data_IF_507730859290
#
_entry.id   IF_507730859290
#
_cell.length_a   1.000
_cell.length_b   1.000
_cell.length_c   1.000
_cell.angle_alpha   90.00
_cell.angle_beta   90.00
_cell.angle_gamma   90.00
#
_symmetry.space_group_name_H-M   'P 1'
#
loop_
_entity.id
_entity.type
_entity.pdbx_description
1 polymer ?
#
# COMPACT_ATOMS: atom_id res chain seq x y z
N UNK A 1 -12.84 5.72 -15.89
CA UNK A 1 -12.02 6.57 -14.34
C UNK A 1 -10.51 6.10 -14.71
N UNK A 2 -10.03 7.27 -13.84
CA UNK A 2 -8.25 6.92 -13.35
C UNK A 2 -8.63 7.09 -11.64
N UNK A 3 -8.10 5.31 -11.49
CA UNK A 3 -8.27 4.86 -10.16
C UNK A 3 -6.62 5.02 -9.82
N UNK A 4 -6.26 5.86 -8.98
CA UNK A 4 -4.78 5.60 -8.42
C UNK A 4 -4.86 4.83 -7.03
N UNK A 5 -4.29 3.87 -7.03
CA UNK A 5 -3.96 2.21 -6.69
C UNK A 5 -3.37 2.73 -4.69
N UNK A 6 -2.77 3.86 -4.75
CA UNK A 6 -1.80 3.74 -3.57
C UNK A 6 -1.71 5.85 -3.45
N UNK A 7 -2.44 5.32 -2.31
CA UNK A 7 -2.08 6.98 -1.70
C UNK A 7 -2.65 6.76 -0.15
N UNK A 8 -1.86 7.81 0.78
CA UNK A 8 -1.88 7.44 1.71
C UNK A 8 -2.18 8.81 2.64
N UNK A 9 -3.20 9.00 3.93
CA UNK A 9 -3.10 10.51 4.59
C UNK A 9 -2.36 10.76 5.11
N UNK A 10 -0.96 11.44 4.88
CA UNK A 10 -0.49 12.17 5.17
C UNK A 10 -0.43 13.36 5.22
N UNK A 11 -1.57 14.12 5.51
CA UNK A 11 -2.06 15.09 5.76
C UNK A 11 -2.67 15.23 7.11
N UNK A 12 -2.79 14.02 7.75
CA UNK A 12 -3.73 13.82 8.88
C UNK A 12 -3.92 14.77 9.95
N UNK A 13 -5.05 15.52 10.68
CA UNK A 13 -5.03 17.12 11.85
C UNK A 13 -3.61 16.59 12.74
N UNK A 14 -3.75 17.85 13.04
CA UNK A 14 -2.48 17.73 14.14
C UNK A 14 -2.76 16.69 15.21
N UNK A 15 -4.10 16.81 15.75
CA UNK A 15 -4.52 16.42 16.67
C UNK A 15 -4.36 15.08 17.21
N UNK A 16 -4.52 13.93 15.79
CA UNK A 16 -4.06 12.82 15.55
C UNK A 16 -2.53 12.52 15.99
N UNK A 17 -1.76 13.54 15.24
CA UNK A 17 -0.25 13.11 15.83
C UNK A 17 0.02 13.41 17.21
N UNK A 18 -0.70 14.52 17.93
CA UNK A 18 -0.37 14.71 19.13
C UNK A 18 -1.15 13.31 20.24
N UNK A 19 -1.83 12.76 19.71
CA UNK A 19 -2.15 11.60 21.06
C UNK A 19 -1.34 10.59 20.08
N UNK A 20 -0.87 10.06 19.28
CA UNK A 20 0.49 9.36 19.15
C UNK A 20 1.57 9.62 19.37
N UNK A 21 1.60 10.65 19.97
CA UNK A 21 3.00 11.10 20.50
C UNK A 21 2.36 11.18 22.06
N UNK A 22 1.58 11.07 22.53
CA UNK A 22 1.72 11.41 24.19
C UNK A 22 1.17 9.47 24.30
N UNK A 23 0.37 8.27 23.19
CA UNK A 23 0.35 7.33 23.28
C UNK A 23 1.99 6.59 23.31
N UNK A 24 2.55 7.00 22.92
CA UNK A 24 3.98 6.82 22.96
C UNK A 24 4.72 6.94 24.35
N UNK A 25 4.84 8.39 24.12
CA UNK A 25 5.17 9.49 25.56
C UNK A 25 5.03 8.13 26.85
N UNK A 26 3.37 7.80 27.11
CA UNK A 26 2.96 6.89 27.93
C UNK A 26 3.09 5.37 28.20
N UNK A 27 3.39 5.11 26.93
CA UNK A 27 4.01 3.49 27.02
C UNK A 27 5.55 3.17 27.63
N UNK A 28 6.54 4.72 26.97
CA UNK A 28 8.15 4.90 27.28
C UNK A 28 7.78 5.17 28.97
N UNK A 29 6.84 5.56 29.68
CA UNK A 29 7.10 6.07 31.03
C UNK A 29 5.86 6.14 31.43
N UNK A 30 5.14 5.27 32.33
CA UNK A 30 3.71 4.64 32.77
C UNK A 30 3.06 5.73 34.07
N UNK A 31 3.95 6.84 34.20
CA UNK A 31 3.85 7.99 34.85
C UNK A 31 3.54 8.94 33.91
N UNK A 32 3.29 9.23 32.78
CA UNK A 32 2.85 10.10 31.60
C UNK A 32 1.54 9.64 31.64
N UNK A 33 0.60 11.04 31.45
CA UNK A 33 -0.68 10.77 31.18
C UNK A 33 -1.08 9.87 30.53
N UNK A 34 -2.19 8.80 30.89
CA UNK A 34 -2.85 8.09 29.46
C UNK A 34 -3.39 8.63 28.13
N UNK A 35 -3.48 8.67 27.33
CA UNK A 35 -3.62 9.48 26.26
C UNK A 35 -4.96 9.50 25.94
N UNK A 36 -5.91 10.15 25.59
CA UNK A 36 -6.87 10.38 25.40
C UNK A 36 -7.55 10.62 23.64
N UNK A 37 -7.86 9.99 23.08
CA UNK A 37 -8.16 10.19 21.37
C UNK A 37 -9.13 11.18 21.28
N UNK A 38 -8.77 12.93 20.56
CA UNK A 38 -8.91 13.95 20.54
C UNK A 38 -10.42 13.36 19.59
N UNK A 39 -11.52 14.31 20.00
CA UNK A 39 -12.30 14.60 18.99
C UNK A 39 -11.95 15.58 17.95
N UNK A 40 -12.04 15.16 16.60
CA UNK A 40 -12.10 15.77 14.92
C UNK A 40 -12.92 15.88 14.79
N UNK A 41 -13.19 17.16 14.15
CA UNK A 41 -14.51 17.69 13.27
C UNK A 41 -14.23 17.11 12.11
N UNK A 42 -15.43 17.08 11.64
CA UNK A 42 -15.26 16.76 10.18
C UNK A 42 -14.66 18.08 9.35
N UNK A 43 -14.71 18.94 10.08
CA UNK A 43 -14.31 20.15 9.33
C UNK A 43 -12.80 20.11 8.95
N UNK A 44 -11.64 19.75 10.28
CA UNK A 44 -10.57 19.29 10.01
C UNK A 44 -10.19 18.05 8.96
N UNK A 45 -11.14 17.35 9.13
CA UNK A 45 -11.03 16.58 8.36
C UNK A 45 -10.63 16.65 6.72
N UNK A 46 -11.91 17.98 6.39
CA UNK A 46 -12.09 18.21 4.99
C UNK A 46 -10.94 19.79 4.35
N UNK A 47 -10.67 20.11 5.33
CA UNK A 47 -9.08 20.88 5.20
C UNK A 47 -8.15 20.51 5.30
N UNK A 48 -7.92 19.16 5.82
CA UNK A 48 -7.01 18.48 5.77
C UNK A 48 -6.80 17.37 3.89
N UNK A 49 -7.81 17.30 3.48
CA UNK A 49 -7.59 16.49 2.43
C UNK A 49 -7.95 17.70 1.55
N UNK A 50 -8.81 18.81 1.21
CA UNK A 50 -9.25 19.75 0.11
C UNK A 50 -7.86 20.03 -0.66
N UNK A 51 -6.99 21.08 0.98
CA UNK A 51 -6.19 21.76 0.12
C UNK A 51 -4.51 21.01 -0.20
N UNK A 52 -4.67 19.77 -0.77
CA UNK A 52 -3.42 18.34 -0.30
C UNK A 52 -4.65 17.07 -1.84
N UNK A 53 -4.50 16.44 -1.17
CA UNK A 53 -5.15 14.89 -2.22
C UNK A 53 -5.95 15.28 -3.30
N UNK A 54 -7.24 16.11 -2.45
CA UNK A 54 -8.23 16.18 -3.42
C UNK A 54 -8.25 17.31 -4.34
N UNK A 55 -7.31 18.57 -4.13
CA UNK A 55 -6.52 19.50 -4.84
C UNK A 55 -5.94 18.67 -5.90
N UNK A 56 -4.88 18.29 -5.47
CA UNK A 56 -3.88 17.60 -6.35
C UNK A 56 -4.48 16.16 -7.41
N UNK A 57 -5.73 15.47 -7.00
CA UNK A 57 -6.08 14.55 -7.80
C UNK A 57 -7.36 15.45 -8.67
N UNK A 58 -7.64 16.49 -8.32
CA UNK A 58 -8.78 17.46 -9.61
C UNK A 58 -7.26 18.16 -10.32
N UNK A 59 -6.25 18.61 -9.75
CA UNK A 59 -5.48 19.36 -10.90
C UNK A 59 -4.53 18.28 -12.18
N UNK A 60 -4.53 16.79 -11.58
CA UNK A 60 -3.89 15.85 -12.32
C UNK A 60 -4.94 15.04 -12.89
N UNK A 61 -6.00 15.62 -12.58
CA UNK A 61 -7.53 14.81 -13.78
C UNK A 61 -7.35 12.97 -13.22
N UNK A 62 -7.10 12.61 -11.95
CA UNK A 62 -7.97 11.10 -11.70
C UNK A 62 -8.90 11.41 -10.51
N UNK A 63 -10.04 10.12 -10.70
CA UNK A 63 -11.09 10.16 -10.44
C UNK A 63 -11.45 9.62 -8.91
N UNK A 64 -10.40 8.60 -9.12
CA UNK A 64 -10.38 8.25 -7.36
C UNK A 64 -8.94 8.02 -7.01
N UNK A 65 -8.23 7.85 -5.66
CA UNK A 65 -7.28 6.99 -4.70
C UNK A 65 -7.98 5.91 -4.01
N UNK A 66 -7.41 4.33 -3.67
CA UNK A 66 -7.56 3.63 -2.94
C UNK A 66 -6.81 4.43 -1.75
N UNK A 67 -7.52 4.39 -0.67
CA UNK A 67 -6.64 5.23 0.26
C UNK A 67 -6.33 4.66 1.95
N UNK A 68 -5.35 4.64 2.37
CA UNK A 68 -4.51 3.83 3.88
C UNK A 68 -3.95 4.99 4.58
N UNK A 69 -3.84 4.57 5.88
CA UNK A 69 -3.34 5.39 6.79
C UNK A 69 -1.65 5.88 6.37
N UNK A 70 -1.25 6.58 6.94
CA UNK A 70 0.26 7.02 6.37
C UNK A 70 1.03 6.18 6.66
N UNK A 71 1.86 5.62 5.64
CA UNK A 71 2.80 4.46 5.81
C UNK A 71 3.90 4.64 7.01
N UNK A 72 4.67 5.93 7.20
CA UNK A 72 5.61 6.16 7.66
C UNK A 72 5.69 6.27 9.56
N UNK A 73 4.04 6.30 9.74
CA UNK A 73 3.58 6.13 10.78
C UNK A 73 2.99 4.79 11.23
N UNK A 74 2.51 3.90 10.74
CA UNK A 74 2.08 2.78 10.76
C UNK A 74 3.48 2.31 12.40
N UNK A 75 4.68 2.59 11.79
CA UNK A 75 5.49 2.05 13.02
C UNK A 75 5.36 1.34 14.00
N UNK A 76 5.21 -0.13 13.32
CA UNK A 76 4.83 -1.29 14.04
C UNK A 76 5.79 -1.39 15.12
N UNK A 77 7.25 -1.16 14.92
CA UNK A 77 8.13 -1.38 16.01
C UNK A 77 8.42 -0.57 16.75
N UNK A 78 7.07 0.33 17.23
CA UNK A 78 7.49 1.27 18.67
C UNK A 78 5.78 0.87 19.64
N UNK A 79 6.31 0.21 20.49
CA UNK A 79 5.31 0.31 21.09
C UNK A 79 4.80 -1.99 21.23
N UNK A 80 4.25 -2.00 21.99
CA UNK A 80 3.77 -3.79 21.54
C UNK A 80 2.83 -3.80 20.88
N UNK A 81 1.93 -5.17 20.89
CA UNK A 81 0.34 -5.41 20.72
C UNK A 81 -0.36 -4.39 20.98
N UNK A 82 -0.55 -4.18 22.11
CA UNK A 82 -1.66 -3.05 22.60
C UNK A 82 -1.52 -2.02 22.22
N UNK A 83 -0.36 -1.45 22.28
CA UNK A 83 -0.51 -0.14 21.28
C UNK A 83 -0.48 0.16 19.82
N UNK A 84 -0.21 -1.22 19.08
CA UNK A 84 -0.21 -1.53 17.80
C UNK A 84 -2.06 -1.68 18.05
N UNK A 85 -2.55 -2.03 18.47
CA UNK A 85 -4.03 -2.52 18.44
C UNK A 85 -4.90 -0.76 18.28
N UNK A 86 -4.63 -0.10 19.26
CA UNK A 86 -5.25 1.07 19.85
C UNK A 86 -4.89 2.02 18.41
N UNK A 87 -3.60 2.15 17.90
CA UNK A 87 -3.10 3.06 17.20
C UNK A 87 -3.58 2.92 15.89
N UNK A 88 -3.74 1.28 15.19
CA UNK A 88 -4.80 1.03 13.93
C UNK A 88 -6.34 1.63 13.48
N UNK A 89 -6.60 1.00 14.64
CA UNK A 89 -7.98 1.63 15.26
C UNK A 89 -8.48 2.67 14.92
N UNK A 90 -7.95 3.57 15.37
CA UNK A 90 -8.28 5.07 15.38
C UNK A 90 -7.49 5.62 14.07
N UNK A 91 -6.39 5.24 12.99
CA UNK A 91 -5.92 5.69 12.06
C UNK A 91 -7.25 4.97 10.64
N UNK A 92 -7.49 3.85 10.99
CA UNK A 92 -8.56 3.41 10.10
C UNK A 92 -9.75 3.67 10.31
N UNK A 93 -10.44 3.97 11.28
CA UNK A 93 -11.41 4.58 11.49
C UNK A 93 -11.61 6.63 11.02
N UNK A 94 -10.02 6.83 10.85
CA UNK A 94 -9.96 8.47 10.28
C UNK A 94 -10.23 8.47 8.68
N UNK A 95 -9.35 6.80 8.17
CA UNK A 95 -9.74 6.33 6.69
C UNK A 95 -10.88 6.28 6.40
N UNK A 96 -12.03 5.90 7.26
CA UNK A 96 -13.55 5.23 6.77
C UNK A 96 -14.09 7.03 7.01
N UNK A 97 -14.00 7.85 7.94
CA UNK A 97 -14.54 9.01 8.24
C UNK A 97 -14.00 9.66 7.13
N UNK A 98 -12.60 10.25 6.03
CA UNK A 98 -12.67 10.43 5.05
C UNK A 98 -12.99 9.63 3.65
N UNK A 99 -13.59 8.98 3.73
CA UNK A 99 -14.19 7.86 2.27
C UNK A 99 -15.89 7.79 2.89
N UNK A 100 -16.72 8.49 3.85
CA UNK A 100 -17.73 9.23 4.30
C UNK A 100 -17.87 10.29 3.87
N UNK A 101 -16.41 11.10 3.89
CA UNK A 101 -17.12 12.40 3.44
C UNK A 101 -16.65 13.05 2.33
N UNK A 102 -16.27 11.84 1.37
CA UNK A 102 -15.59 12.03 0.22
C UNK A 102 -15.95 10.72 -0.52
N UNK A 103 -16.50 9.69 -0.33
CA UNK A 103 -17.18 8.40 -1.00
C UNK A 103 -16.74 8.37 -2.58
N UNK A 104 -16.77 9.34 -3.52
CA UNK A 104 -16.64 9.23 -4.76
C UNK A 104 -15.42 9.20 -4.90
N UNK A 105 -14.73 10.05 -4.20
CA UNK A 105 -13.22 10.00 -4.36
C UNK A 105 -12.04 9.16 -3.73
N UNK A 106 -12.58 8.67 -2.65
CA UNK A 106 -12.03 7.60 -1.92
C UNK A 106 -12.19 6.30 -1.18
N UNK A 107 -11.82 5.55 -1.12
CA UNK A 107 -12.17 4.32 -1.21
C UNK A 107 -10.91 3.34 -0.16
N UNK A 108 -11.21 2.84 0.90
CA UNK A 108 -10.67 2.65 2.18
C UNK A 108 -9.79 1.28 2.21
N UNK A 109 -8.44 1.37 2.36
CA UNK A 109 -7.85 0.40 2.66
C UNK A 109 -6.73 0.70 4.15
N UNK A 110 -7.20 -0.76 4.73
CA UNK A 110 -6.52 -0.80 6.07
C UNK A 110 -5.33 -0.55 6.51
N UNK A 111 -4.48 -0.46 7.28
CA UNK A 111 -3.46 -0.84 8.22
C UNK A 111 -3.49 -2.26 8.94
N UNK A 112 -2.73 -2.60 9.01
CA UNK A 112 -3.10 -4.05 9.98
C UNK A 112 -2.29 -3.61 11.57
N UNK A 113 -2.70 -4.35 12.49
CA UNK A 113 -1.87 -3.89 14.11
C UNK A 113 -0.35 -4.90 14.41
N UNK A 114 0.07 -4.92 13.37
CA UNK A 114 1.67 -5.86 13.57
C UNK A 114 2.00 -5.06 14.44
N UNK A 115 2.97 -6.47 15.27
CA UNK A 115 3.86 -5.83 16.29
C UNK A 115 4.99 -6.95 15.85
N UNK A 116 6.21 -6.57 16.21
CA UNK A 116 7.32 -7.71 16.29
C UNK A 116 7.34 -8.70 16.99
N UNK A 117 7.19 -10.00 16.68
CA UNK A 117 7.17 -11.38 17.36
C UNK A 117 5.94 -11.65 17.97
N UNK A 118 4.51 -10.94 17.28
CA UNK A 118 3.25 -11.25 17.25
C UNK A 118 2.60 -12.01 16.13
N UNK A 119 2.33 -13.13 16.33
CA UNK A 119 1.61 -13.39 15.28
C UNK A 119 0.60 -12.71 14.41
N UNK A 120 0.73 -12.99 13.26
CA UNK A 120 -0.21 -11.78 11.64
C UNK A 120 -1.47 -12.24 12.22
N UNK A 121 -1.96 -13.82 12.74
CA UNK A 121 -3.12 -13.86 12.94
C UNK A 121 -3.93 -13.46 13.80
N UNK A 122 -3.66 -12.36 14.97
CA UNK A 122 -3.82 -11.41 15.62
C UNK A 122 -4.62 -10.32 15.20
N UNK A 123 -3.82 -9.89 13.51
CA UNK A 123 -4.93 -8.85 12.73
C UNK A 123 -6.37 -9.22 12.57
N UNK A 124 -6.40 -10.69 12.41
CA UNK A 124 -7.79 -11.19 11.76
C UNK A 124 -8.78 -10.14 11.70
N UNK A 125 -9.16 -9.78 13.08
CA UNK A 125 -10.22 -8.99 13.54
C UNK A 125 -10.30 -7.63 13.19
N UNK A 126 -9.49 -7.00 12.51
CA UNK A 126 -9.19 -6.04 12.50
C UNK A 126 -9.04 -5.71 11.01
N UNK A 127 -8.71 -6.39 9.89
CA UNK A 127 -9.00 -6.79 8.82
C UNK A 127 -10.80 -7.05 8.60
N UNK A 128 -11.48 -7.97 9.31
CA UNK A 128 -12.60 -8.55 9.34
C UNK A 128 -13.53 -7.06 9.44
N UNK A 129 -12.99 -6.41 10.68
CA UNK A 129 -13.84 -5.20 10.87
C UNK A 129 -13.67 -4.09 9.59
N UNK A 130 -12.42 -3.64 9.14
CA UNK A 130 -12.38 -2.93 8.48
C UNK A 130 -13.01 -3.40 6.61
N UNK A 131 -13.18 -4.56 6.46
CA UNK A 131 -14.18 -5.01 5.60
C UNK A 131 -15.41 -5.13 5.78
N UNK A 132 -15.84 -5.78 6.30
CA UNK A 132 -17.11 -6.06 6.89
C UNK A 132 -17.92 -4.74 7.46
N UNK A 133 -17.59 -4.05 8.14
CA UNK A 133 -18.14 -2.82 9.06
C UNK A 133 -17.67 -1.13 8.29
N UNK A 134 -16.69 -1.19 8.03
CA UNK A 134 -15.69 0.16 7.19
C UNK A 134 -16.23 0.15 5.61
N UNK A 135 -16.36 -1.47 5.14
CA UNK A 135 -16.35 -1.39 3.80
C UNK A 135 -15.41 -1.08 2.97
N UNK A 136 -14.20 -1.25 3.27
CA UNK A 136 -12.75 -1.21 2.76
C UNK A 136 -12.38 -2.47 1.87
N UNK A 137 -11.63 -2.23 0.79
CA UNK A 137 -11.45 -3.12 -0.20
C UNK A 137 -9.92 -3.82 -0.16
N UNK A 138 -9.14 -3.85 1.16
CA UNK A 138 -7.95 -4.17 0.77
C UNK A 138 -7.44 -3.94 2.13
N UNK A 139 -5.84 -4.30 2.35
CA UNK A 139 -5.08 -3.90 3.39
C UNK A 139 -3.63 -3.55 3.19
N UNK A 140 -2.93 -2.98 3.76
CA UNK A 140 -1.41 -3.04 3.80
C UNK A 140 -1.06 -4.01 4.42
N UNK A 141 -0.32 -5.16 3.62
CA UNK A 141 0.60 -5.80 4.99
C UNK A 141 2.33 -5.66 5.08
N UNK A 142 2.29 -5.36 6.13
CA UNK A 142 3.94 -5.42 6.53
C UNK A 142 4.62 -6.34 6.96
N UNK A 143 5.88 -6.72 5.47
CA UNK A 143 6.61 -7.80 5.73
C UNK A 143 7.73 -7.84 6.95
N UNK A 144 7.89 -7.01 7.60
CA UNK A 144 8.78 -6.12 8.79
C UNK A 144 8.12 -5.62 8.84
N UNK A 145 7.39 -5.93 10.55
CA UNK A 145 7.13 -5.37 11.18
C UNK A 145 8.13 -4.64 12.24
N UNK A 146 9.16 -5.23 12.12
CA UNK A 146 10.37 -4.80 13.45
C UNK A 146 11.55 -3.71 12.87
N UNK A 147 10.80 -2.80 11.94
CA UNK A 147 11.54 -1.87 11.28
C UNK A 147 12.79 -1.70 10.90
N UNK A 148 12.74 -2.52 9.82
CA UNK A 148 14.41 -2.07 9.25
C UNK A 148 14.98 -3.74 9.96
N UNK A 149 14.77 -4.32 10.31
CA UNK A 149 15.94 -5.45 10.60
C UNK A 149 15.75 -7.00 10.05
N UNK A 150 14.40 -7.25 9.51
CA UNK A 150 13.78 -8.62 9.00
C UNK A 150 14.22 -9.62 9.80
N UNK A 151 14.06 -9.62 11.19
CA UNK A 151 14.08 -10.60 12.27
C UNK A 151 12.67 -11.55 12.20
N UNK A 152 11.48 -11.08 11.38
CA UNK A 152 10.63 -12.55 10.97
C UNK A 152 10.71 -13.33 9.97
N UNK A 153 9.56 -14.21 9.70
CA UNK A 153 9.34 -15.29 8.79
C UNK A 153 9.21 -14.73 7.27
N UNK A 154 9.77 -15.18 5.80
CA UNK A 154 9.45 -14.70 4.95
C UNK A 154 7.92 -14.67 4.85
N UNK A 155 7.52 -14.10 3.64
CA UNK A 155 5.60 -13.63 3.09
C UNK A 155 5.26 -16.08 2.89
N UNK A 156 6.30 -16.65 2.55
CA UNK A 156 5.64 -17.78 2.15
C UNK A 156 5.81 -18.84 3.18
N UNK A 157 5.95 -18.42 4.66
CA UNK A 157 6.13 -19.21 5.48
C UNK A 157 4.36 -19.40 6.31
N UNK A 158 4.26 -20.30 6.85
CA UNK A 158 2.94 -20.98 6.66
C UNK A 158 2.20 -20.25 8.26
N UNK A 159 3.13 -19.78 9.11
CA UNK A 159 2.73 -18.60 9.92
C UNK A 159 1.84 -17.46 9.37
N UNK A 160 2.23 -16.99 8.21
CA UNK A 160 1.10 -16.40 7.74
C UNK A 160 -0.28 -16.78 7.40
N UNK A 161 -0.50 -18.25 6.87
CA UNK A 161 -1.72 -18.62 6.39
C UNK A 161 -2.96 -18.52 6.90
N UNK A 162 -2.95 -18.54 8.23
CA UNK A 162 -4.29 -18.37 8.88
C UNK A 162 -4.76 -16.73 8.10
N UNK A 163 -3.51 -15.84 8.08
CA UNK A 163 -4.16 -14.73 7.40
C UNK A 163 -4.38 -14.28 6.31
N UNK A 164 -3.58 -14.97 5.75
CA UNK A 164 -4.22 -15.33 3.74
C UNK A 164 -5.09 -16.17 3.51
N UNK A 165 -5.41 -17.20 4.25
CA UNK A 165 -6.99 -17.52 4.23
C UNK A 165 -7.87 -16.76 4.66
N UNK A 166 -8.12 -15.52 5.54
CA UNK A 166 -8.96 -15.06 5.79
C UNK A 166 -8.92 -13.92 4.75
N UNK A 167 -7.62 -13.06 3.56
CA UNK A 167 -8.02 -12.53 2.85
C UNK A 167 -8.58 -12.71 1.67
N UNK A 168 -8.31 -14.14 1.72
CA UNK A 168 -9.31 -15.37 0.12
C UNK A 168 -10.68 -15.10 0.50
N UNK A 169 -10.80 -15.65 1.76
CA UNK A 169 -12.72 -15.77 2.13
C UNK A 169 -13.47 -14.12 2.48
N UNK A 170 -12.13 -12.93 2.49
CA UNK A 170 -12.85 -11.64 2.04
C UNK A 170 -12.34 -11.23 0.71
N UNK A 171 -11.89 -11.71 -0.07
CA UNK A 171 -11.90 -11.98 -1.12
C UNK A 171 -10.99 -10.10 -1.60
N UNK A 172 -9.82 -10.09 -0.93
CA UNK A 172 -8.85 -8.78 -0.78
C UNK A 172 -8.05 -9.34 -0.62
N UNK A 173 -6.96 -7.80 -1.75
CA UNK A 173 -5.64 -8.10 -2.17
C UNK A 173 -4.65 -7.21 -0.48
N UNK A 174 -3.92 -7.29 -0.96
CA UNK A 174 -2.95 -6.42 0.21
C UNK A 174 -1.60 -6.09 -0.43
N UNK A 175 -1.59 -4.57 -0.15
CA UNK A 175 -0.15 -4.21 -0.52
C UNK A 175 1.01 -4.57 0.56
N UNK A 176 1.97 -4.72 -0.13
CA UNK A 176 3.09 -5.51 0.64
C UNK A 176 4.12 -4.16 1.00
N UNK A 177 3.96 -3.72 2.30
CA UNK A 177 4.08 -1.78 2.47
C UNK A 177 4.95 -2.00 3.63
N UNK A 178 6.32 -1.90 4.02
CA UNK A 178 6.91 -1.71 5.18
C UNK A 178 6.48 -0.04 5.94
N UNK A 179 7.27 0.32 7.07
CA UNK A 179 6.88 1.38 7.56
C UNK A 179 8.16 2.18 7.84
N UNK A 180 8.35 3.42 8.80
CA UNK A 180 9.23 3.78 9.41
C UNK A 180 10.36 2.84 9.64
N UNK A 181 12.09 3.07 9.16
CA UNK A 181 13.13 2.47 9.63
C UNK A 181 13.48 3.05 10.74
N UNK A 182 13.95 2.11 11.78
CA UNK A 182 14.62 2.51 13.21
C UNK A 182 16.22 1.42 12.87
N UNK A 183 16.75 1.02 11.92
CA UNK A 183 17.69 1.01 11.05
C UNK A 183 18.70 1.90 10.84
N UNK A 184 19.68 2.40 11.34
CA UNK A 184 20.43 3.72 10.73
C UNK A 184 21.11 3.20 9.36
N UNK A 185 20.94 2.20 9.08
CA UNK A 185 21.51 1.62 7.86
C UNK A 185 20.60 1.87 6.39
N UNK A 186 18.93 2.53 6.97
CA UNK A 186 18.00 2.01 6.24
C UNK A 186 17.39 3.58 6.10
N UNK A 187 17.42 4.26 5.38
CA UNK A 187 16.77 5.66 4.86
C UNK A 187 15.04 4.90 4.56
N UNK A 188 14.27 5.88 5.21
CA UNK A 188 12.99 4.50 4.98
C UNK A 188 12.08 4.72 3.62
N UNK A 189 11.90 6.14 3.34
CA UNK A 189 11.41 5.82 1.86
C UNK A 189 12.21 5.45 0.71
N UNK A 190 13.88 5.98 0.96
CA UNK A 190 14.55 5.66 -0.18
C UNK A 190 15.52 4.82 -0.01
N UNK A 191 15.06 3.42 1.01
CA UNK A 191 15.98 2.24 0.92
C UNK A 191 15.08 1.09 1.52
N UNK A 192 14.36 1.38 2.55
CA UNK A 192 13.68 0.06 3.31
C UNK A 192 12.60 0.06 2.62
N UNK A 193 11.73 1.04 1.97
CA UNK A 193 10.68 0.45 0.82
C UNK A 193 10.95 -0.12 -0.19
N UNK A 194 11.75 0.01 -0.77
CA UNK A 194 12.44 -0.16 -2.30
C UNK A 194 13.33 -1.70 -1.85
N UNK A 195 13.76 -1.81 -0.51
CA UNK A 195 14.52 -3.21 -0.55
C UNK A 195 13.54 -4.19 0.05
N UNK A 196 12.31 -3.84 0.70
CA UNK A 196 11.14 -4.63 0.90
C UNK A 196 10.49 -5.28 -0.02
N UNK A 197 10.04 -4.36 -1.03
CA UNK A 197 9.72 -4.54 -2.44
C UNK A 197 10.31 -5.71 -3.32
N UNK A 198 11.45 -5.22 -3.45
CA UNK A 198 12.75 -6.51 -3.80
C UNK A 198 12.34 -8.01 -3.54
N UNK A 199 12.27 -7.91 -1.86
CA UNK A 199 12.77 -8.87 -1.00
C UNK A 199 11.40 -9.51 -0.86
N UNK A 200 10.41 -8.73 -0.86
CA UNK A 200 8.98 -9.83 -1.22
C UNK A 200 8.77 -10.74 -2.08
N UNK A 201 9.12 -10.01 -3.00
CA UNK A 201 9.15 -10.76 -4.73
C UNK A 201 9.76 -11.78 -4.59
N UNK A 202 10.99 -11.58 -4.24
CA UNK A 202 11.94 -12.52 -3.90
C UNK A 202 11.55 -13.86 -3.51
N UNK A 203 10.88 -13.82 -2.35
CA UNK A 203 10.36 -14.45 -0.83
C UNK A 203 9.60 -15.44 -1.63
N UNK A 204 8.46 -14.90 -2.55
CA UNK A 204 7.50 -15.58 -3.39
C UNK A 204 8.09 -16.37 -4.75
N UNK A 205 9.17 -15.94 -4.86
CA UNK A 205 9.59 -16.69 -6.54
C UNK A 205 10.68 -17.60 -5.69
N UNK A 206 10.85 -18.01 -4.38
CA UNK A 206 11.80 -18.51 -3.64
C UNK A 206 10.76 -19.73 -3.38
N UNK A 207 9.29 -19.47 -2.37
CA UNK A 207 8.19 -20.13 -2.30
C UNK A 207 7.56 -21.20 -3.86
N UNK A 208 6.16 -21.21 -2.62
CA UNK A 208 5.41 -21.49 -3.91
C UNK A 208 3.99 -21.16 -2.89
N UNK A 209 3.83 -20.14 -2.61
CA UNK A 209 2.65 -19.97 -1.82
C UNK A 209 1.31 -19.64 -2.57
N UNK A 210 1.49 -19.46 -3.83
CA UNK A 210 0.39 -19.37 -4.65
C UNK A 210 -0.22 -20.71 -5.22
N UNK A 211 0.45 -21.75 -5.12
CA UNK A 211 0.09 -23.06 -5.44
C UNK A 211 -1.21 -23.62 -4.34
N UNK A 212 -0.46 -23.08 -3.15
CA UNK A 212 -1.52 -22.97 -2.19
C UNK A 212 -2.84 -21.93 -1.66
N UNK A 213 -2.31 -20.75 -2.01
CA UNK A 213 -3.41 -19.65 -2.26
C UNK A 213 -3.61 -18.74 -3.33
N UNK A 214 -4.12 -19.85 -4.83
CA UNK A 214 -4.17 -19.02 -6.30
C UNK A 214 -5.47 -18.20 -6.49
N UNK A 215 -5.60 -17.93 -5.53
CA UNK A 215 -6.50 -16.82 -5.45
C UNK A 215 -5.74 -15.54 -4.48
N UNK A 216 -5.26 -15.96 -4.08
CA UNK A 216 -4.25 -14.52 -3.58
C UNK A 216 -3.47 -13.79 -4.34
N UNK A 217 -3.84 -12.13 -3.73
CA UNK A 217 -3.42 -11.18 -4.65
C UNK A 217 -2.26 -10.10 -3.62
N UNK A 218 -1.35 -10.25 -4.26
CA UNK A 218 -0.57 -8.74 -3.76
C UNK A 218 -0.27 -7.57 -4.91
N UNK A 219 -0.20 -6.46 -4.21
CA UNK A 219 0.67 -5.12 -5.07
C UNK A 219 1.92 -5.01 -4.10
N UNK A 220 2.98 -5.26 -4.85
CA UNK A 220 4.34 -4.59 -4.61
C UNK A 220 4.35 -3.35 -5.26
N UNK A 221 4.10 -1.94 -4.19
CA UNK A 221 4.50 -1.00 -4.46
C UNK A 221 5.58 -0.34 -5.11
N UNK A 222 5.98 1.10 -5.41
CA UNK A 222 7.34 1.32 -6.27
C UNK A 222 7.56 0.89 -7.56
N UNK A 223 6.47 0.61 -8.60
CA UNK A 223 7.02 -0.34 -9.31
C UNK A 223 7.78 -1.72 -9.42
N UNK A 224 7.14 -2.46 -8.00
CA UNK A 224 8.32 -3.68 -7.72
C UNK A 224 9.58 -3.06 -7.03
N UNK A 225 9.92 -2.20 -6.90
CA UNK A 225 11.47 -1.90 -6.48
C UNK A 225 12.47 -1.91 -7.26
N UNK A 226 13.19 -2.74 -6.99
CA UNK A 226 14.48 -3.30 -8.28
C UNK A 226 13.96 -4.35 -9.19
N UNK A 227 12.43 -4.41 -8.84
CA UNK A 227 11.89 -6.34 -9.61
C UNK A 227 12.05 -5.81 -11.21
N UNK A 228 11.84 -4.55 -11.76
CA UNK A 228 11.34 -4.62 -13.50
C UNK A 228 12.71 -4.42 -13.99
N UNK A 229 13.48 -3.30 -13.22
CA UNK A 229 14.91 -2.94 -13.63
C UNK A 229 15.97 -4.52 -14.11
N UNK A 230 15.92 -5.30 -12.82
CA UNK A 230 16.16 -6.37 -12.84
C UNK A 230 15.47 -7.74 -13.23
N UNK A 231 14.45 -7.80 -14.34
CA UNK A 231 13.71 -8.92 -14.40
C UNK A 231 14.59 -9.84 -15.38
N UNK A 232 15.57 -9.75 -16.03
CA UNK A 232 16.21 -10.61 -16.45
C UNK A 232 17.08 -11.67 -15.78
N UNK A 233 17.47 -10.72 -14.40
CA UNK A 233 17.96 -11.41 -13.11
C UNK A 233 16.91 -12.65 -12.60
N UNK A 234 15.98 -11.91 -12.20
CA UNK A 234 15.14 -12.76 -11.53
C UNK A 234 14.34 -13.83 -12.45
N UNK A 235 14.33 -13.81 -13.94
CA UNK A 235 14.09 -14.79 -14.86
C UNK A 235 15.21 -16.25 -14.07
N UNK A 236 16.24 -15.68 -14.79
CA UNK A 236 17.49 -16.82 -14.55
C UNK A 236 17.51 -17.17 -13.31
N UNK A 237 17.08 -16.10 -12.20
CA UNK A 237 16.77 -17.02 -10.80
C UNK A 237 16.03 -17.87 -10.60
N UNK A 238 14.72 -17.92 -10.99
CA UNK A 238 13.38 -18.85 -11.61
C UNK A 238 14.00 -20.10 -11.71
N UNK A 239 15.05 -20.29 -13.40
CA UNK A 239 15.66 -21.21 -13.85
C UNK A 239 16.82 -22.06 -12.71
N UNK A 240 17.66 -21.09 -12.30
CA UNK A 240 18.73 -21.51 -11.05
C UNK A 240 17.92 -22.25 -10.25
N UNK A 241 16.77 -21.59 -9.41
CA UNK A 241 16.36 -22.52 -8.41
C UNK A 241 15.37 -23.61 -9.19
N UNK A 242 15.18 -23.99 -10.33
CA UNK A 242 13.95 -25.25 -10.60
C UNK A 242 12.94 -24.54 -10.48
N UNK A 243 12.22 -23.23 -10.05
CA UNK A 243 11.25 -22.74 -10.21
C UNK A 243 10.11 -22.57 -11.82
N UNK A 244 9.05 -22.52 -11.59
CA UNK A 244 8.33 -22.37 -13.27
C UNK A 244 8.64 -20.88 -13.93
N UNK A 245 7.99 -20.26 -14.44
CA UNK A 245 8.41 -19.30 -15.45
C UNK A 245 7.71 -17.97 -14.31
N UNK A 246 8.39 -17.11 -14.85
CA UNK A 246 7.78 -16.03 -13.38
C UNK A 246 6.07 -15.36 -13.67
N UNK A 247 5.65 -15.42 -14.92
CA UNK A 247 4.55 -15.50 -15.88
C UNK A 247 3.45 -16.51 -15.17
N UNK A 248 3.83 -17.67 -14.65
CA UNK A 248 2.92 -18.73 -14.01
C UNK A 248 3.13 -18.53 -12.78
N UNK A 249 4.14 -18.76 -12.29
CA UNK A 249 4.75 -18.78 -10.46
C UNK A 249 4.23 -17.43 -9.95
N UNK A 250 4.52 -16.39 -10.37
CA UNK A 250 4.53 -15.46 -9.47
C UNK A 250 3.32 -14.35 -9.69
N UNK A 251 3.65 -14.01 -11.39
CA UNK A 251 2.82 -12.98 -11.96
C UNK A 251 1.01 -13.08 -12.10
N UNK A 252 0.73 -14.28 -11.90
CA UNK A 252 -0.94 -14.19 -11.60
C UNK A 252 -1.48 -13.37 -10.49
N UNK A 253 -0.92 -13.54 -9.22
CA UNK A 253 -0.97 -12.98 -8.23
C UNK A 253 -0.76 -12.04 -7.79
N UNK A 254 0.92 -11.53 -8.73
CA UNK A 254 1.90 -10.02 -7.85
C UNK A 254 1.68 -9.49 -9.05
N UNK A 255 1.56 -7.75 -8.77
CA UNK A 255 1.02 -6.91 -9.24
C UNK A 255 1.77 -5.60 -9.16
N UNK A 256 2.44 -4.41 -9.35
CA UNK A 256 3.07 -3.80 -9.37
C UNK A 256 2.21 -2.29 -9.51
N UNK A 257 2.51 -1.04 -8.80
CA UNK A 257 1.76 0.13 -9.56
C UNK A 257 2.90 1.32 -10.11
N UNK A 258 2.58 2.04 -10.73
CA UNK A 258 2.99 3.07 -11.10
C UNK A 258 3.88 3.87 -10.72
N UNK A 259 3.92 4.18 -9.41
CA UNK A 259 5.08 5.09 -8.17
C UNK A 259 6.39 4.83 -8.57
N UNK A 260 6.31 4.99 -9.53
CA UNK A 260 8.38 5.31 -10.47
C UNK A 260 8.19 6.91 -11.00
N UNK A 261 9.15 7.38 -10.30
CA UNK A 261 9.19 8.93 -10.22
C UNK A 261 10.24 9.55 -11.32
N UNK A 262 10.23 8.81 -12.63
CA UNK A 262 10.69 9.67 -13.86
C UNK A 262 10.21 8.74 -14.95
N UNK A 263 10.17 9.28 -16.42
CA UNK A 263 9.69 8.93 -18.10
C UNK A 263 10.44 7.55 -17.92
N UNK A 264 11.72 7.08 -18.11
CA UNK A 264 12.76 6.15 -18.21
C UNK A 264 12.47 5.03 -17.48
N UNK A 265 11.97 5.20 -16.42
CA UNK A 265 11.85 4.08 -15.03
C UNK A 265 10.42 3.71 -15.76
N UNK A 266 9.49 4.42 -16.14
CA UNK A 266 7.88 4.42 -16.65
C UNK A 266 7.71 3.65 -17.71
N UNK A 267 9.29 3.89 -18.80
CA UNK A 267 9.37 3.35 -19.68
C UNK A 267 9.48 1.86 -20.11
N UNK A 268 10.54 1.39 -19.05
CA UNK A 268 11.49 -0.20 -18.60
C UNK A 268 10.01 -0.82 -17.52
N UNK A 269 9.33 -0.19 -16.86
CA UNK A 269 8.14 -1.23 -16.56
C UNK A 269 6.85 -1.62 -16.77
N UNK A 270 6.60 -0.57 -18.50
CA UNK A 270 6.37 -1.48 -19.08
C UNK A 270 6.78 -1.85 -20.66
N UNK A 271 8.17 -2.31 -20.49
CA UNK A 271 8.68 -2.96 -22.00
C UNK A 271 8.67 -4.35 -21.27
N UNK A 272 9.35 -4.31 -19.55
CA UNK A 272 9.27 -6.21 -19.21
C UNK A 272 8.32 -6.37 -18.17
N UNK A 273 7.17 -5.88 -18.02
CA UNK A 273 5.67 -6.12 -16.95
C UNK A 273 5.15 -6.16 -18.13
N UNK A 274 4.09 -7.67 -18.17
CA UNK A 274 2.61 -7.70 -18.83
C UNK A 274 1.74 -6.61 -17.90
N UNK A 275 0.93 -6.34 -18.98
CA UNK A 275 0.10 -4.74 -19.24
C UNK A 275 -0.90 -5.36 -17.95
N UNK A 276 -1.57 -6.66 -17.65
CA UNK A 276 -2.78 -6.80 -16.63
C UNK A 276 -1.74 -6.79 -15.45
N UNK A 277 -0.28 -6.61 -15.02
CA UNK A 277 0.15 -6.47 -13.87
C UNK A 277 0.14 -5.28 -13.33
N UNK A 278 0.28 -4.23 -14.22
CA UNK A 278 0.49 -3.03 -13.67
C UNK A 278 -0.84 -2.07 -13.14
N UNK A 279 -0.67 -1.77 -12.53
CA UNK A 279 -1.39 -0.88 -11.74
C UNK A 279 -1.73 0.87 -11.62
N UNK A 280 -1.95 1.92 -12.22
CA UNK A 280 -1.84 3.50 -11.50
C UNK A 280 -1.69 3.41 -10.58
N UNK A 281 -0.67 4.19 -9.47
CA UNK A 281 -0.41 4.59 -8.51
C UNK A 281 0.44 5.77 -8.58
N UNK A 282 0.15 6.71 -7.50
CA UNK A 282 1.15 8.04 -7.57
C UNK A 282 1.74 8.35 -5.93
N UNK A 283 1.09 8.08 -5.24
CA UNK A 283 1.69 8.16 -4.00
C UNK A 283 1.88 10.13 -3.89
N UNK A 284 0.88 10.18 -3.91
CA UNK A 284 1.32 11.86 -3.90
C UNK A 284 1.21 12.78 -2.43
N UNK A 285 1.82 13.38 -1.99
CA UNK A 285 1.93 14.24 -1.21
C UNK A 285 2.49 13.55 -0.64
N UNK A 286 3.46 12.02 -0.72
CA UNK A 286 4.30 11.08 -0.15
C UNK A 286 5.64 11.67 -0.36
N UNK A 287 6.69 10.49 -0.36
CA UNK A 287 7.86 10.54 -0.27
C UNK A 287 8.49 12.07 -0.96
N UNK A 288 8.54 12.41 -1.91
CA UNK A 288 8.37 12.96 -3.30
C UNK A 288 7.96 14.08 -3.58
N UNK A 289 7.55 15.21 -2.47
CA UNK A 289 6.20 16.39 -3.30
C UNK A 289 7.23 17.12 -3.77
N UNK A 290 8.53 17.64 -4.36
CA UNK A 290 9.12 18.62 -5.26
C UNK A 290 8.49 18.47 -6.61
N UNK A 291 8.71 19.78 -7.44
CA UNK A 291 9.12 19.55 -9.09
C UNK A 291 10.35 19.15 -9.20
N UNK A 292 10.22 18.35 -10.46
CA UNK A 292 11.53 18.25 -11.06
C UNK A 292 11.70 19.21 -11.46
N UNK A 293 13.32 19.76 -11.70
CA UNK A 293 13.98 20.76 -12.14
C UNK A 293 14.28 20.31 -13.70
N UNK A 294 13.92 19.46 -14.41
CA UNK A 294 14.76 18.69 -15.42
C UNK A 294 13.51 18.97 -16.18
N UNK A 295 11.98 18.62 -15.72
CA UNK A 295 11.24 18.02 -16.14
C UNK A 295 10.00 20.13 -15.88
N UNK A 296 10.44 20.44 -15.17
CA UNK A 296 9.23 21.10 -14.79
C UNK A 296 7.78 20.72 -14.06
N UNK A 297 8.13 19.78 -14.05
CA UNK A 297 6.33 19.03 -13.58
C UNK A 297 6.86 18.18 -12.21
N UNK A 298 5.73 17.71 -11.15
CA UNK A 298 5.95 17.16 -9.77
C UNK A 298 6.53 15.38 -10.37
N UNK A 299 7.47 15.27 -9.53
CA UNK A 299 7.99 13.59 -9.48
C UNK A 299 7.22 12.72 -9.48
N UNK A 300 6.04 13.15 -8.34
CA UNK A 300 4.82 12.28 -8.08
C UNK A 300 3.33 12.57 -8.75
N UNK A 301 3.60 12.99 -10.13
CA UNK A 301 2.55 13.47 -11.31
C UNK A 301 2.47 12.33 -12.19
N UNK A 302 2.48 11.03 -11.69
CA UNK A 302 2.99 9.80 -12.34
C UNK A 302 1.99 9.23 -13.48
N UNK A 303 0.57 9.98 -13.52
CA UNK A 303 -0.37 10.43 -14.46
C UNK A 303 0.04 10.19 -15.95
N UNK A 304 0.97 11.43 -15.81
CA UNK A 304 1.77 12.50 -17.30
C UNK A 304 2.63 11.27 -18.05
N UNK A 305 3.33 10.62 -17.13
CA UNK A 305 4.67 9.31 -17.81
C UNK A 305 3.39 8.11 -18.21
N UNK A 306 2.31 8.25 -17.58
CA UNK A 306 2.02 7.21 -18.91
C UNK A 306 1.40 7.42 -19.87
N UNK A 307 0.29 8.72 -19.72
CA UNK A 307 0.35 9.42 -20.92
C UNK A 307 1.34 9.53 -22.24
N UNK A 308 2.27 9.39 -21.82
CA UNK A 308 3.49 9.94 -22.83
C UNK A 308 3.74 8.51 -22.96
N UNK A 309 3.25 7.13 -23.03
CA UNK A 309 3.75 6.01 -23.71
C UNK A 309 2.85 5.97 -24.74
N UNK A 310 3.73 5.07 -25.52
CA UNK A 310 3.21 4.61 -27.08
C UNK A 310 2.43 3.68 -26.58
N UNK A 311 1.72 3.26 -25.83
CA UNK A 311 0.41 2.00 -25.67
C UNK A 311 -0.66 2.63 -26.66
N UNK A 312 -1.85 1.38 -26.49
CA UNK A 312 -3.28 1.59 -26.91
C UNK A 312 -4.03 1.89 -26.11
N UNK A 313 -5.25 2.53 -26.32
CA UNK A 313 -5.92 3.48 -25.27
C UNK A 313 -6.99 2.54 -24.91
N UNK A 314 -6.80 0.85 -25.19
CA UNK A 314 -7.21 -0.05 -24.34
C UNK A 314 -6.24 -0.35 -23.46
N UNK A 315 -5.00 -0.52 -23.45
CA UNK A 315 -4.01 -0.68 -22.50
C UNK A 315 -3.60 0.20 -21.55
N UNK A 316 -3.91 1.42 -22.23
CA UNK A 316 -4.32 2.49 -21.16
C UNK A 316 -5.35 2.63 -19.69
N UNK A 317 -6.75 1.86 -20.37
CA UNK A 317 -7.98 1.98 -19.78
C UNK A 317 -7.36 0.65 -18.67
N UNK A 318 -7.04 -0.36 -19.15
CA UNK A 318 -6.64 -1.43 -18.30
C UNK A 318 -5.53 -0.85 -17.17
N UNK A 319 -4.65 -0.10 -17.26
CA UNK A 319 -4.09 0.69 -16.72
C UNK A 319 -4.27 1.01 -14.98
N UNK A 320 -5.49 2.41 -15.99
CA UNK A 320 -6.08 3.43 -15.03
C UNK A 320 -7.20 3.35 -14.11
N UNK A 321 -7.42 1.72 -14.91
CA UNK A 321 -8.94 1.23 -14.12
C UNK A 321 -9.03 -0.24 -14.22
N UNK A 322 -9.32 -0.80 -15.52
CA UNK A 322 -9.45 -2.33 -15.38
C UNK A 322 -8.76 -3.16 -14.63
N UNK A 323 -7.35 -2.77 -14.52
CA UNK A 323 -6.57 -3.72 -13.54
C UNK A 323 -7.23 -3.54 -12.07
N UNK A 324 -6.86 -2.21 -11.31
CA UNK A 324 -7.46 -1.77 -10.35
C UNK A 324 -8.85 -2.62 -10.04
N UNK A 325 -9.61 -2.58 -10.94
CA UNK A 325 -11.32 -3.31 -10.61
C UNK A 325 -11.08 -4.82 -10.33
N UNK A 326 -10.05 -5.07 -11.25
CA UNK A 326 -9.96 -6.67 -11.25
C UNK A 326 -9.27 -6.98 -9.75
N UNK A 327 -8.40 -6.44 -9.45
CA UNK A 327 -7.27 -6.81 -7.86
C UNK A 327 -8.11 -6.40 -6.70
N UNK A 328 -9.17 -5.38 -6.66
CA UNK A 328 -10.41 -5.11 -5.98
C UNK A 328 -11.61 -5.29 -6.24
N UNK A 329 -11.63 -6.58 -6.18
CA UNK A 329 -13.19 -7.01 -6.28
C UNK A 329 -14.33 -6.49 -5.67
N UNK A 330 -13.79 -6.16 -4.27
CA UNK A 330 -14.95 -5.40 -3.50
C UNK A 330 -14.95 -3.93 -3.91
N UNK A 331 -13.91 -3.04 -4.58
CA UNK A 331 -13.91 -2.12 -5.31
C UNK A 331 -14.95 -2.32 -6.35
N UNK A 332 -14.66 -3.11 -7.38
CA UNK A 332 -15.58 -3.34 -8.60
C UNK A 332 -17.26 -3.15 -8.36
N UNK A 333 -17.39 -4.14 -7.36
CA UNK A 333 -18.56 -4.32 -6.76
C UNK A 333 -19.20 -2.87 -6.52
N UNK A 334 -18.75 -1.96 -5.88
CA UNK A 334 -19.07 -0.73 -5.12
C UNK A 334 -19.43 0.16 -6.49
N UNK A 335 -18.61 0.26 -7.37
CA UNK A 335 -18.39 1.22 -8.57
C UNK A 335 -19.79 0.45 -9.83
N UNK A 336 -19.78 -0.49 -9.34
CA UNK A 336 -20.80 -1.06 -10.62
C UNK A 336 -22.49 -0.75 -9.33
N UNK A 337 -22.38 -1.17 -8.49
CA UNK A 337 -23.52 -0.46 -7.68
C UNK A 337 -23.89 1.03 -7.71
N UNK A 338 -22.99 2.06 -8.06
CA UNK A 338 -22.99 3.33 -8.69
C UNK A 338 -23.71 3.55 -10.11
N UNK A 339 -23.45 2.05 -10.47
CA UNK A 339 -23.53 2.37 -12.21
C UNK A 339 -22.34 2.98 -13.37
N UNK A 340 -20.77 2.55 -12.46
CA UNK A 340 -19.48 2.92 -13.07
C UNK A 340 -19.29 1.47 -13.16
#
# INVERSE_FOLDING_TARGET
MIIDCHGHYTTAPAAHDAFRKAQIAHYNDAHAPVPVYPYICDDALRESVELHQLRLLRERGADMTIFSPRASTMAHHIGDEAVSQVWTRHCNDLIARVVQLYPQTFIGVCQLPQSPGVPIAHAIAELERCVNELGFVGCNLNPDPSGGHWNGVPLTDRAWYPFFEKMVELDVPAMVHVSGSCNANFHATGAHYLNADTTAFMQFLEGDLFTDFPQLRFIIPHGGGAVPYHWGRFRGLADMLGKPALSTHVMRNVFFDTCVYHQPGIDLLFEVIDIDNILFGSEMVGAVRGIDPQTGHYFDDTKRYIDALAISDADKRKVFEGNARRVYPRLDAQLRARGL
#
